data_IF_321415333815
#
_entry.id   IF_321415333815
#
_cell.length_a   1.000
_cell.length_b   1.000
_cell.length_c   1.000
_cell.angle_alpha   90.00
_cell.angle_beta   90.00
_cell.angle_gamma   90.00
#
_symmetry.space_group_name_H-M   'P 1'
#
loop_
_entity.id
_entity.type
_entity.pdbx_description
1 polymer ?
#
# COMPACT_ATOMS: atom_id res chain seq x y z
N UNK A 1 8.71 17.06 -6.93
CA UNK A 1 8.84 15.24 -7.79
C UNK A 1 8.46 14.63 -6.36
N UNK A 2 7.09 13.51 -6.69
CA UNK A 2 6.79 12.32 -6.29
C UNK A 2 7.37 11.48 -5.37
N UNK A 3 7.51 11.06 -4.53
CA UNK A 3 8.62 9.97 -4.08
C UNK A 3 7.62 8.79 -3.39
N UNK A 4 8.53 7.36 -3.31
CA UNK A 4 7.41 6.59 -2.07
C UNK A 4 8.68 5.70 -2.10
N UNK A 5 8.52 5.55 -0.31
CA UNK A 5 9.60 4.49 0.16
C UNK A 5 9.08 3.65 1.01
N UNK A 6 9.20 2.08 0.99
CA UNK A 6 8.76 1.13 1.42
C UNK A 6 9.77 0.57 2.67
N UNK A 7 9.15 -0.27 3.89
CA UNK A 7 10.12 -0.80 4.79
C UNK A 7 9.04 -1.83 5.17
N UNK A 8 9.71 -2.63 6.03
CA UNK A 8 9.40 -4.08 7.04
C UNK A 8 10.11 -5.11 6.03
N UNK A 9 10.16 -6.22 6.72
CA UNK A 9 10.12 -7.53 6.22
C UNK A 9 9.41 -8.66 6.42
N UNK A 10 9.54 -9.45 5.24
CA UNK A 10 8.09 -10.68 4.51
C UNK A 10 7.69 -11.29 5.96
N UNK A 11 8.52 -11.85 7.21
CA UNK A 11 7.92 -12.10 8.35
C UNK A 11 8.42 -11.00 9.54
N UNK A 12 8.51 -10.01 9.47
CA UNK A 12 8.33 -9.09 10.53
C UNK A 12 7.22 -8.44 10.89
N UNK A 13 6.88 -7.44 12.17
CA UNK A 13 5.74 -7.19 12.22
C UNK A 13 4.70 -6.88 11.42
N UNK A 14 5.10 -5.55 10.94
CA UNK A 14 4.35 -4.66 9.84
C UNK A 14 5.27 -4.51 8.15
N UNK A 15 4.32 -4.15 7.64
CA UNK A 15 5.11 -3.12 6.32
C UNK A 15 4.42 -2.03 6.30
N UNK A 16 5.28 -1.23 5.98
CA UNK A 16 4.98 0.50 5.72
C UNK A 16 5.62 1.14 4.13
N UNK A 17 4.21 2.29 3.84
CA UNK A 17 4.65 2.84 2.93
C UNK A 17 4.53 4.21 3.64
N UNK A 18 5.66 4.89 2.82
CA UNK A 18 5.85 6.60 2.38
C UNK A 18 5.31 7.33 1.46
N UNK A 19 4.72 8.22 1.18
CA UNK A 19 4.20 8.96 -0.23
C UNK A 19 4.18 10.16 0.49
N UNK A 20 5.71 10.50 -0.31
CA UNK A 20 6.18 12.08 -0.30
C UNK A 20 6.08 13.03 -1.73
N UNK A 21 5.64 14.62 -1.23
CA UNK A 21 5.07 15.15 -2.33
C UNK A 21 3.71 14.99 -3.33
N UNK A 22 2.85 14.56 -2.38
CA UNK A 22 1.29 14.57 -3.14
C UNK A 22 0.81 16.16 -2.51
N UNK A 23 0.03 16.58 -3.55
CA UNK A 23 -1.02 17.41 -3.44
C UNK A 23 -1.76 17.33 -2.08
N UNK A 24 -2.20 18.42 -1.43
CA UNK A 24 -3.08 18.20 -0.45
C UNK A 24 -4.24 18.49 -1.31
N UNK A 25 -5.42 17.90 -0.19
CA UNK A 25 -6.72 17.80 -0.92
C UNK A 25 -6.67 15.89 -1.89
N UNK A 26 -5.84 15.54 -2.27
CA UNK A 26 -6.07 13.95 -2.46
C UNK A 26 -6.95 13.50 -1.84
N UNK A 27 -7.68 12.62 -1.81
CA UNK A 27 -8.70 12.06 -1.14
C UNK A 27 -7.80 10.64 -0.71
N UNK A 28 -7.46 10.42 0.71
CA UNK A 28 -6.91 8.69 1.14
C UNK A 28 -8.15 8.51 1.92
N UNK A 29 -8.61 6.54 1.94
CA UNK A 29 -9.32 6.27 2.76
C UNK A 29 -8.33 4.90 3.21
N UNK A 30 -8.84 4.66 3.95
CA UNK A 30 -8.37 3.17 4.08
C UNK A 30 -9.14 2.05 3.73
N UNK A 31 -10.21 2.30 3.16
CA UNK A 31 -10.98 1.12 2.74
C UNK A 31 -10.77 0.81 1.04
N UNK A 32 -10.22 1.96 0.62
CA UNK A 32 -9.26 1.82 -0.83
C UNK A 32 -8.36 1.25 -0.81
N UNK A 33 -7.16 1.31 0.23
CA UNK A 33 -6.08 1.02 0.30
C UNK A 33 -6.23 -0.61 0.54
N UNK A 34 -7.28 -1.05 1.50
CA UNK A 34 -7.57 -2.32 1.80
C UNK A 34 -8.22 -3.08 0.40
N UNK A 35 -8.86 -2.56 -0.59
CA UNK A 35 -9.59 -2.29 -1.41
C UNK A 35 -8.26 -3.40 -2.59
N UNK A 36 -7.62 -2.44 -2.79
CA UNK A 36 -6.08 -2.80 -3.42
C UNK A 36 -5.75 -3.63 -3.22
N UNK A 37 -5.12 -3.66 -1.67
CA UNK A 37 -4.53 -4.77 -1.38
C UNK A 37 -4.88 -6.21 -1.53
N UNK A 38 -6.31 -6.15 -1.01
CA UNK A 38 -7.06 -7.63 -1.67
C UNK A 38 -6.94 -7.59 -3.18
N UNK A 39 -6.94 -7.13 -3.95
CA UNK A 39 -7.23 -7.65 -5.59
C UNK A 39 -5.33 -8.40 -5.62
N UNK A 40 -4.47 -8.00 -4.69
CA UNK A 40 -3.23 -8.32 -4.64
C UNK A 40 -3.46 -9.91 -4.69
N UNK A 41 -4.46 -10.85 -4.47
CA UNK A 41 -4.53 -11.63 -3.80
C UNK A 41 -5.17 -12.90 -4.98
N UNK A 42 -6.00 -12.23 -6.15
CA UNK A 42 -6.95 -12.68 -6.93
C UNK A 42 -5.68 -13.70 -7.95
N UNK A 43 -5.98 -14.66 -8.29
CA UNK A 43 -5.55 -15.69 -9.08
C UNK A 43 -5.93 -16.76 -9.18
N UNK A 44 -6.11 -18.09 -9.96
CA UNK A 44 -5.78 -19.38 -9.50
C UNK A 44 -4.36 -19.93 -8.80
N UNK A 45 -4.58 -20.67 -7.54
CA UNK A 45 -3.29 -21.01 -7.06
C UNK A 45 -2.46 -19.80 -5.91
N UNK A 46 -3.25 -18.80 -5.90
CA UNK A 46 -2.06 -17.95 -5.11
C UNK A 46 -2.76 -18.28 -3.80
N UNK A 47 -1.78 -18.47 -3.06
CA UNK A 47 -2.22 -18.88 -1.65
C UNK A 47 -0.33 -19.18 -1.36
#
# INVERSE_FOLDING_TARGET
MLRWLTAGESHGPELIAVMEGLPAGVPVSREAISADLARRRLGYGRG
#
